data_IF_275675398671
#
_entry.id   IF_275675398671
#
_cell.length_a   1.000
_cell.length_b   1.000
_cell.length_c   1.000
_cell.angle_alpha   90.00
_cell.angle_beta   90.00
_cell.angle_gamma   90.00
#
_symmetry.space_group_name_H-M   'P 1'
#
loop_
_entity.id
_entity.type
_entity.pdbx_description
1 polymer ?
#
# COMPACT_ATOMS: atom_id res chain seq x y z
N UNK A 1 -44.00 -8.54 9.32
CA UNK A 1 -43.17 -7.97 8.36
C UNK A 1 -41.42 -8.36 9.07
N UNK A 2 -40.69 -9.27 8.41
CA UNK A 2 -40.02 -9.76 8.74
C UNK A 2 -38.38 -9.18 8.57
N UNK A 3 -38.25 -7.93 9.07
CA UNK A 3 -36.62 -7.36 8.27
C UNK A 3 -35.91 -8.32 8.27
N UNK A 4 -35.25 -8.82 7.58
CA UNK A 4 -34.10 -9.69 7.06
C UNK A 4 -32.85 -9.23 7.67
N UNK A 5 -32.36 -9.73 8.41
CA UNK A 5 -31.21 -9.22 9.02
C UNK A 5 -30.35 -9.97 8.14
N UNK A 6 -29.37 -9.03 6.85
CA UNK A 6 -28.32 -9.35 6.01
C UNK A 6 -27.17 -9.40 7.36
N UNK A 7 -26.70 -10.43 7.27
CA UNK A 7 -25.79 -10.99 7.54
C UNK A 7 -24.17 -10.88 6.82
N UNK A 8 -23.82 -9.63 7.64
CA UNK A 8 -22.61 -8.95 6.78
C UNK A 8 -21.48 -10.27 6.83
N UNK A 9 -20.28 -10.25 5.65
CA UNK A 9 -19.90 -11.28 5.69
C UNK A 9 -18.32 -11.20 6.55
N UNK A 10 -17.80 -12.07 6.68
CA UNK A 10 -16.69 -11.48 7.74
C UNK A 10 -15.48 -10.70 7.38
N UNK A 11 -15.28 -10.44 6.26
CA UNK A 11 -14.54 -9.64 5.84
C UNK A 11 -15.08 -7.89 6.64
N UNK A 12 -16.10 -7.55 6.26
CA UNK A 12 -17.08 -6.57 6.01
C UNK A 12 -17.07 -6.39 7.29
N UNK A 13 -16.60 -6.97 8.36
CA UNK A 13 -16.96 -7.04 9.94
C UNK A 13 -15.60 -6.52 10.63
N UNK A 14 -14.78 -7.11 10.10
CA UNK A 14 -13.14 -6.47 10.90
C UNK A 14 -13.19 -5.27 10.47
N UNK A 15 -13.29 -4.69 9.20
CA UNK A 15 -13.30 -3.31 8.56
C UNK A 15 -13.71 -2.41 9.17
N UNK A 16 -15.26 -3.19 9.45
CA UNK A 16 -15.67 -1.87 10.41
C UNK A 16 -15.38 -1.97 12.16
N UNK A 17 -14.78 -3.10 12.47
CA UNK A 17 -14.19 -2.89 13.80
C UNK A 17 -12.47 -1.71 13.84
N UNK A 18 -11.87 -2.03 12.44
CA UNK A 18 -10.75 -1.73 12.33
C UNK A 18 -11.14 0.01 12.49
N UNK A 19 -12.37 0.46 11.32
CA UNK A 19 -12.66 1.74 11.16
C UNK A 19 -12.73 2.49 12.69
N UNK A 20 -13.81 1.88 13.43
CA UNK A 20 -14.26 2.30 14.32
C UNK A 20 -13.02 2.68 15.72
N UNK A 21 -12.43 1.89 15.88
CA UNK A 21 -11.25 1.97 16.22
C UNK A 21 -10.17 2.71 15.86
N UNK A 22 -10.08 2.98 14.77
CA UNK A 22 -9.10 4.37 14.27
C UNK A 22 -9.72 5.46 14.58
N UNK A 23 -11.27 5.50 14.53
CA UNK A 23 -11.70 6.75 14.49
C UNK A 23 -11.86 7.59 16.22
N UNK A 24 -12.02 6.37 16.92
CA UNK A 24 -11.79 6.40 18.52
C UNK A 24 -10.35 6.39 19.02
N UNK A 25 -9.19 6.35 18.46
CA UNK A 25 -8.22 6.84 18.61
C UNK A 25 -7.69 8.35 17.85
N UNK A 26 -8.41 8.84 16.91
CA UNK A 26 -8.90 10.13 16.56
C UNK A 26 -9.75 11.05 17.36
N UNK A 27 -10.57 10.14 17.91
CA UNK A 27 -10.98 10.68 18.88
C UNK A 27 -10.71 11.39 20.09
N UNK A 28 -9.14 10.74 20.22
CA UNK A 28 -8.40 11.01 21.37
C UNK A 28 -8.40 9.88 22.84
N UNK A 29 -9.46 8.74 22.72
CA UNK A 29 -9.52 7.71 23.60
C UNK A 29 -8.41 6.89 23.42
N UNK A 30 -7.23 6.75 23.35
CA UNK A 30 -6.06 6.29 23.51
C UNK A 30 -4.97 7.18 22.49
N UNK A 31 -3.91 7.75 23.12
CA UNK A 31 -2.84 8.50 22.75
C UNK A 31 -1.78 7.39 21.99
N UNK A 32 -0.97 8.31 21.46
CA UNK A 32 0.10 7.53 20.76
C UNK A 32 1.29 6.84 22.25
N UNK A 33 1.39 5.53 22.11
CA UNK A 33 2.56 4.86 22.91
C UNK A 33 1.38 4.28 23.79
N UNK A 34 0.08 4.29 23.90
CA UNK A 34 -0.54 4.05 24.79
C UNK A 34 -1.38 2.20 24.45
N UNK A 35 -1.55 1.84 25.38
CA UNK A 35 -1.97 0.48 25.47
C UNK A 35 -3.22 0.16 24.45
N UNK A 36 -3.52 -0.60 23.57
CA UNK A 36 -5.03 -0.86 23.62
C UNK A 36 -5.39 -2.00 24.40
N UNK A 37 -7.22 -2.08 24.55
CA UNK A 37 -7.61 -3.02 25.04
C UNK A 37 -7.13 -4.57 24.41
N UNK A 38 -7.58 -5.61 25.99
CA UNK A 38 -6.70 -6.96 25.08
C UNK A 38 -7.66 -7.16 23.79
N UNK A 39 -7.20 -8.17 22.88
CA UNK A 39 -8.18 -8.75 21.62
C UNK A 39 -9.78 -9.30 21.93
N UNK A 40 -9.19 -9.70 23.63
CA UNK A 40 -10.41 -10.87 24.16
C UNK A 40 -11.25 -9.53 24.47
N UNK A 41 -10.93 -8.69 25.17
CA UNK A 41 -11.95 -7.36 25.49
C UNK A 41 -12.77 -6.79 24.66
N UNK A 42 -11.88 -6.45 23.54
CA UNK A 42 -12.98 -6.31 22.79
C UNK A 42 -13.72 -7.17 21.79
N UNK A 43 -13.01 -8.12 21.74
CA UNK A 43 -14.32 -9.39 21.24
C UNK A 43 -15.20 -9.09 21.67
N UNK A 44 -15.48 -9.02 23.20
CA UNK A 44 -16.67 -8.95 23.83
C UNK A 44 -17.50 -7.49 24.23
N UNK A 45 -16.45 -6.30 23.84
CA UNK A 45 -17.53 -5.40 23.65
C UNK A 45 -18.02 -4.98 22.26
N UNK A 46 -17.47 -6.04 21.36
CA UNK A 46 -18.13 -5.71 19.59
C UNK A 46 -18.97 -7.04 19.22
N UNK A 47 -18.93 -7.48 20.54
CA UNK A 47 -19.95 -9.03 20.08
C UNK A 47 -19.31 -9.69 19.19
N UNK A 48 -17.99 -10.13 18.72
CA UNK A 48 -17.47 -10.73 17.74
C UNK A 48 -16.49 -12.01 18.46
N UNK A 49 -16.09 -12.50 17.65
CA UNK A 49 -15.16 -13.83 17.28
C UNK A 49 -13.47 -12.83 17.92
N UNK A 50 -13.00 -13.60 18.32
CA UNK A 50 -11.27 -12.98 18.77
C UNK A 50 -10.58 -12.50 17.61
N UNK A 51 -10.85 -13.61 16.48
CA UNK A 51 -10.01 -13.78 15.30
C UNK A 51 -10.43 -12.15 14.38
N UNK A 52 -11.94 -11.90 14.61
CA UNK A 52 -12.22 -10.95 14.05
C UNK A 52 -11.29 -9.47 14.32
N UNK A 53 -11.68 -9.56 15.56
CA UNK A 53 -9.87 -8.43 16.30
C UNK A 53 -8.85 -8.52 16.22
N UNK A 54 -8.84 -10.28 15.69
CA UNK A 54 -7.03 -9.84 15.72
C UNK A 54 -7.13 -9.71 14.07
N UNK A 55 -8.22 -10.03 12.86
CA UNK A 55 -8.06 -9.31 11.71
C UNK A 55 -7.87 -7.35 11.79
N UNK A 56 -9.28 -7.20 12.21
CA UNK A 56 -9.42 -5.80 12.67
C UNK A 56 -7.36 -5.06 12.90
N UNK A 57 -7.34 -6.01 14.06
CA UNK A 57 -5.59 -5.26 14.97
C UNK A 57 -4.04 -5.35 13.68
N UNK A 58 -4.66 -6.57 12.88
CA UNK A 58 -3.51 -6.62 11.98
C UNK A 58 -3.71 -5.61 10.76
N UNK A 59 -4.97 -5.17 10.20
CA UNK A 59 -5.57 -4.29 9.40
C UNK A 59 -4.72 -2.76 10.05
N UNK A 60 -5.20 -2.50 10.97
CA UNK A 60 -4.55 -1.44 11.97
C UNK A 60 -2.90 -1.26 12.02
N UNK A 61 -2.19 -2.43 11.90
CA UNK A 61 -0.98 -2.20 12.26
C UNK A 61 -0.29 -2.42 10.57
N UNK A 62 -0.67 -2.85 9.62
CA UNK A 62 -0.27 -2.99 8.46
C UNK A 62 -0.46 -1.39 8.12
N UNK A 63 -1.77 -0.55 8.44
CA UNK A 63 -1.87 1.22 8.05
C UNK A 63 -0.80 1.77 9.06
N UNK A 64 -0.43 1.18 9.83
CA UNK A 64 0.83 2.20 10.81
C UNK A 64 -0.40 2.87 12.15
N UNK A 65 -1.53 2.64 12.19
CA UNK A 65 -1.60 3.19 13.48
C UNK A 65 -1.92 2.61 14.57
N UNK A 66 -1.45 0.96 14.59
CA UNK A 66 -1.08 0.57 15.64
C UNK A 66 0.50 -0.14 15.18
N UNK A 67 1.15 -0.45 17.00
CA UNK A 67 2.23 -1.22 16.56
C UNK A 67 2.20 -2.16 18.06
N UNK A 68 3.70 -2.88 17.58
CA UNK A 68 3.61 -3.92 19.21
C UNK A 68 4.08 -5.39 18.41
N UNK A 69 4.60 -5.82 19.39
CA UNK A 69 5.45 -7.44 18.96
C UNK A 69 4.21 -8.59 19.03
N UNK A 70 4.17 -9.64 18.25
CA UNK A 70 3.06 -10.80 18.22
C UNK A 70 2.73 -11.57 19.70
N UNK A 71 3.17 -11.01 20.86
CA UNK A 71 2.64 -11.45 21.96
C UNK A 71 2.51 -10.80 23.21
N UNK A 72 2.91 -9.55 22.86
CA UNK A 72 2.64 -8.71 24.07
C UNK A 72 1.89 -7.52 23.18
N UNK A 73 1.31 -6.31 24.55
CA UNK A 73 0.52 -5.66 23.95
C UNK A 73 0.59 -5.12 22.82
N UNK A 74 -0.63 -4.49 22.17
CA UNK A 74 -0.51 -3.62 20.50
C UNK A 74 -0.99 -2.23 21.47
N UNK A 75 -0.22 -1.00 21.09
CA UNK A 75 -0.29 0.22 21.22
C UNK A 75 -0.59 1.01 20.07
N UNK A 76 -1.21 2.24 20.43
CA UNK A 76 -1.36 3.24 19.00
C UNK A 76 -0.27 3.27 18.84
N UNK A 77 0.51 3.76 17.82
CA UNK A 77 1.50 4.32 17.22
C UNK A 77 1.67 5.22 17.56
N UNK A 78 2.59 5.56 16.69
CA UNK A 78 3.66 6.93 16.89
C UNK A 78 3.14 7.64 15.57
N UNK A 79 3.22 8.83 14.58
CA UNK A 79 3.46 9.06 13.70
C UNK A 79 4.15 8.90 13.14
N UNK A 80 3.96 8.33 11.81
CA UNK A 80 5.24 7.37 10.96
C UNK A 80 6.03 8.95 10.55
N UNK A 81 7.24 8.01 10.92
CA UNK A 81 8.65 9.48 10.22
C UNK A 81 8.08 9.63 8.82
N UNK A 82 8.35 11.01 8.59
CA UNK A 82 8.28 11.31 7.04
C UNK A 82 9.55 10.84 6.32
N UNK A 83 9.26 10.03 5.08
CA UNK A 83 10.41 9.49 4.52
C UNK A 83 10.57 10.80 3.02
N UNK A 84 11.71 10.39 2.49
CA UNK A 84 12.17 11.14 1.42
C UNK A 84 12.44 10.06 0.25
N UNK A 85 11.31 10.15 -0.80
CA UNK A 85 11.82 9.57 -2.12
C UNK A 85 12.99 10.58 -2.94
N UNK A 86 14.26 10.23 -2.65
CA UNK A 86 15.05 10.75 -3.71
C UNK A 86 15.45 10.48 -5.08
N UNK A 87 15.47 9.20 -5.11
CA UNK A 87 15.69 8.42 -6.24
C UNK A 87 14.53 7.08 -6.10
N UNK A 88 13.81 7.41 -7.39
CA UNK A 88 12.60 6.52 -7.56
C UNK A 88 13.24 5.10 -8.21
N UNK A 89 14.79 5.29 -8.27
CA UNK A 89 14.76 3.69 -9.12
C UNK A 89 16.15 3.15 -8.08
N UNK A 90 15.45 3.48 -7.00
CA UNK A 90 16.45 2.83 -6.00
C UNK A 90 15.99 1.78 -5.39
N UNK A 91 16.90 0.63 -5.51
CA UNK A 91 16.53 -0.98 -4.61
C UNK A 91 15.48 -0.19 -3.17
N UNK A 92 14.62 -0.81 -3.10
CA UNK A 92 14.03 -1.13 -1.67
C UNK A 92 14.59 -1.65 -0.40
N UNK A 93 15.27 -0.67 0.26
CA UNK A 93 16.32 -1.14 0.96
C UNK A 93 15.95 -1.75 2.64
N UNK A 94 14.61 -2.00 2.74
CA UNK A 94 13.81 -2.89 3.84
C UNK A 94 13.15 -3.75 3.23
N UNK A 95 12.20 -4.98 4.10
CA UNK A 95 10.93 -5.58 3.18
C UNK A 95 10.29 -5.59 2.29
N UNK A 96 9.87 -6.40 1.34
CA UNK A 96 9.29 -6.11 0.44
C UNK A 96 8.40 -7.69 0.00
N UNK A 97 7.33 -7.32 -0.31
CA UNK A 97 6.22 -8.87 -0.50
C UNK A 97 5.64 -8.71 -1.91
N UNK A 98 5.99 -9.68 -2.62
CA UNK A 98 5.41 -9.93 -3.93
C UNK A 98 4.06 -10.65 -4.23
N UNK A 99 3.20 -9.53 -4.00
CA UNK A 99 1.90 -9.76 -3.68
C UNK A 99 1.25 -10.38 -5.05
N UNK A 100 1.29 -10.03 -6.28
CA UNK A 100 1.57 -10.70 -7.47
C UNK A 100 2.30 -11.05 -8.52
N UNK A 101 2.36 -11.62 -9.62
CA UNK A 101 2.93 -11.85 -10.52
C UNK A 101 2.56 -12.67 -11.74
N UNK A 102 1.56 -11.81 -12.58
CA UNK A 102 1.09 -12.44 -13.65
C UNK A 102 1.69 -12.06 -14.83
N UNK A 103 0.49 -13.18 -16.16
CA UNK A 103 0.85 -12.80 -17.46
C UNK A 103 0.00 -11.77 -17.72
N UNK A 104 -0.09 -10.50 -18.58
CA UNK A 104 -1.01 -9.74 -19.01
C UNK A 104 -0.75 -9.26 -20.11
N UNK A 105 -1.83 -8.64 -21.14
CA UNK A 105 -1.59 -7.75 -22.53
C UNK A 105 -1.45 -6.33 -21.87
N UNK A 106 -0.86 -5.80 -23.23
CA UNK A 106 -0.62 -4.80 -23.02
C UNK A 106 -2.30 -3.36 -23.34
N UNK A 107 -2.39 -2.49 -22.46
CA UNK A 107 -3.42 -1.82 -22.52
C UNK A 107 -2.77 -0.79 -23.97
N UNK A 108 -3.64 0.31 -24.32
CA UNK A 108 -3.31 1.55 -24.98
C UNK A 108 -2.43 2.06 -24.07
N UNK A 109 -2.85 2.66 -22.91
CA UNK A 109 -1.85 3.31 -22.20
C UNK A 109 -0.46 2.73 -21.92
N UNK A 110 -0.38 1.40 -21.50
CA UNK A 110 1.14 0.36 -21.33
C UNK A 110 1.67 0.02 -22.66
N UNK A 111 0.70 0.33 -23.77
CA UNK A 111 1.76 -0.35 -25.16
C UNK A 111 2.49 1.26 -25.64
N UNK A 112 1.89 2.51 -25.15
CA UNK A 112 2.24 4.02 -25.21
C UNK A 112 3.44 3.71 -24.55
N UNK A 113 3.56 3.47 -22.75
CA UNK A 113 4.55 3.67 -22.16
C UNK A 113 5.88 2.82 -22.55
N UNK A 114 5.47 1.78 -23.17
CA UNK A 114 6.51 0.38 -23.69
C UNK A 114 7.21 0.78 -24.51
N UNK A 115 6.53 1.68 -25.77
CA UNK A 115 6.65 1.92 -27.38
C UNK A 115 6.54 -0.24 -28.10
N UNK A 116 5.09 -0.53 -26.99
CA UNK A 116 4.92 -1.94 -28.03
C UNK A 116 3.80 -1.89 -28.39
N UNK A 117 2.88 -2.97 -29.69
CA UNK A 117 1.73 -2.82 -30.07
C UNK A 117 0.87 -2.81 -28.64
N UNK A 118 -0.54 -2.26 -28.70
CA UNK A 118 -1.54 -2.99 -28.09
C UNK A 118 -1.67 -4.48 -27.96
N UNK A 119 -2.50 -5.31 -26.72
CA UNK A 119 -1.80 -6.66 -26.57
C UNK A 119 -0.50 -7.24 -26.58
N UNK A 120 0.46 -6.51 -27.10
CA UNK A 120 1.42 -7.27 -26.90
C UNK A 120 1.41 -8.28 -25.38
N UNK A 121 2.16 -9.37 -25.30
CA UNK A 121 2.45 -9.81 -23.82
C UNK A 121 3.59 -9.32 -23.22
N UNK A 122 3.01 -9.02 -21.86
CA UNK A 122 3.49 -8.46 -21.08
C UNK A 122 3.45 -9.39 -19.77
N UNK A 123 4.80 -9.22 -18.40
CA UNK A 123 4.50 -9.44 -17.05
C UNK A 123 4.43 -8.47 -16.41
N UNK A 124 3.47 -8.54 -15.10
CA UNK A 124 2.77 -7.51 -14.56
C UNK A 124 3.24 -8.42 -13.00
N UNK A 125 4.46 -7.21 -12.28
CA UNK A 125 4.40 -7.87 -10.73
C UNK A 125 3.68 -6.51 -9.97
N UNK A 126 3.23 -6.78 -8.83
CA UNK A 126 3.01 -6.13 -7.95
C UNK A 126 3.81 -6.69 -6.29
N UNK A 127 4.49 -5.09 -6.15
CA UNK A 127 5.25 -5.50 -4.52
C UNK A 127 4.94 -4.62 -3.63
N UNK A 128 4.41 -4.57 -2.63
CA UNK A 128 4.69 -4.35 -1.70
C UNK A 128 5.59 -4.13 -0.86
N UNK A 129 6.33 -2.66 -0.48
CA UNK A 129 7.22 -2.30 0.51
C UNK A 129 7.04 -2.13 1.97
N UNK A 130 7.62 -2.46 2.43
CA UNK A 130 7.24 -2.61 4.18
C UNK A 130 8.57 -1.67 4.54
N UNK A 131 8.00 -0.88 5.87
CA UNK A 131 9.11 0.13 6.62
C UNK A 131 9.98 -0.86 7.05
N UNK A 132 10.79 -0.18 8.28
CA UNK A 132 11.52 -1.12 9.25
C UNK A 132 9.98 -1.90 10.55
N UNK A 133 9.20 -1.29 10.64
CA UNK A 133 8.54 -1.72 11.51
C UNK A 133 7.29 -2.30 11.16
N UNK A 134 7.35 -2.84 9.73
CA UNK A 134 6.39 -3.64 9.18
C UNK A 134 4.98 -3.40 8.31
N UNK A 135 5.05 -2.22 8.03
CA UNK A 135 3.95 -1.10 7.53
C UNK A 135 4.07 -1.40 5.92
N UNK A 136 3.06 -1.50 5.80
CA UNK A 136 3.03 -0.95 4.18
C UNK A 136 3.53 0.41 3.68
N UNK A 137 4.66 0.54 3.27
CA UNK A 137 4.95 2.23 3.08
C UNK A 137 4.92 3.01 1.18
N UNK A 138 4.65 1.40 0.44
CA UNK A 138 4.30 2.05 -0.70
C UNK A 138 4.06 0.90 -1.94
N UNK A 139 3.58 1.02 -2.46
CA UNK A 139 3.18 0.04 -3.72
C UNK A 139 3.86 0.38 -5.21
N UNK A 140 4.42 -1.05 -5.54
CA UNK A 140 4.84 -0.63 -6.81
C UNK A 140 4.53 -2.14 -7.94
N UNK A 141 3.92 -1.56 -9.09
CA UNK A 141 3.08 -2.30 -10.12
C UNK A 141 3.70 -2.24 -11.31
N UNK A 142 4.60 -3.16 -11.19
CA UNK A 142 5.62 -2.98 -12.87
C UNK A 142 4.89 -3.68 -13.48
N UNK A 143 5.53 -3.56 -15.25
CA UNK A 143 4.90 -4.04 -16.41
C UNK A 143 6.20 -4.17 -17.42
N UNK A 144 6.40 -5.33 -18.21
CA UNK A 144 7.46 -5.79 -19.02
C UNK A 144 7.57 -6.68 -19.93
N UNK A 145 8.07 -6.45 -21.39
CA UNK A 145 7.91 -7.64 -22.05
C UNK A 145 9.06 -8.41 -22.07
N UNK A 146 8.91 -9.84 -21.56
CA UNK A 146 9.53 -11.15 -21.27
C UNK A 146 10.61 -11.57 -22.44
N UNK A 147 12.11 -11.81 -22.26
CA UNK A 147 12.47 -11.37 -21.08
C UNK A 147 12.59 -9.99 -20.16
N UNK A 148 12.80 -9.75 -18.87
CA UNK A 148 13.69 -8.69 -18.19
C UNK A 148 14.36 -8.14 -18.72
N UNK A 149 14.94 -6.97 -19.37
CA UNK A 149 15.82 -6.19 -19.39
C UNK A 149 16.98 -5.19 -18.35
N UNK A 150 17.76 -5.13 -18.57
CA UNK A 150 19.10 -3.78 -18.17
C UNK A 150 18.05 -2.97 -18.47
N UNK A 151 18.32 -1.94 -18.28
CA UNK A 151 18.25 -0.52 -18.30
C UNK A 151 19.46 0.74 -17.55
N UNK A 152 19.62 1.64 -18.43
CA UNK A 152 20.90 2.20 -18.08
C UNK A 152 20.32 3.82 -17.88
N UNK A 153 19.33 3.91 -17.93
CA UNK A 153 18.39 5.60 -17.54
C UNK A 153 17.13 5.02 -16.99
N UNK A 154 16.25 6.22 -16.62
CA UNK A 154 14.62 6.30 -16.07
C UNK A 154 14.07 7.56 -16.46
N UNK A 155 12.72 7.60 -16.43
CA UNK A 155 12.31 8.96 -16.14
C UNK A 155 11.40 8.40 -15.44
N UNK A 156 10.55 9.90 -14.78
CA UNK A 156 9.59 10.01 -13.75
C UNK A 156 8.71 10.87 -14.14
N UNK A 157 7.29 10.90 -14.21
CA UNK A 157 6.33 11.68 -14.11
C UNK A 157 5.90 11.52 -12.39
N UNK A 158 5.42 12.90 -12.10
CA UNK A 158 4.83 12.55 -10.60
C UNK A 158 3.63 13.47 -10.81
N UNK A 159 2.77 12.70 -9.82
CA UNK A 159 1.11 13.03 -9.83
C UNK A 159 0.60 12.88 -8.55
N UNK A 160 -0.42 13.75 -8.32
CA UNK A 160 -1.51 13.25 -7.36
C UNK A 160 -2.88 12.73 -7.72
N UNK A 161 -3.52 12.01 -7.16
CA UNK A 161 -4.20 11.32 -7.20
C UNK A 161 -5.25 10.50 -6.03
N UNK A 162 -6.50 10.31 -5.81
CA UNK A 162 -7.07 9.22 -4.97
C UNK A 162 -6.44 8.21 -5.37
N UNK A 163 -6.11 6.67 -4.11
CA UNK A 163 -6.08 5.54 -3.80
C UNK A 163 -7.19 5.07 -4.77
N UNK A 164 -6.80 3.80 -5.67
CA UNK A 164 -7.89 3.17 -6.15
C UNK A 164 -8.14 2.38 -5.00
N UNK A 165 -9.38 1.30 -4.65
CA UNK A 165 -9.86 0.36 -3.36
C UNK A 165 -8.39 -0.33 -3.32
N UNK A 166 -7.94 -1.50 -4.20
CA UNK A 166 -6.97 -2.00 -4.22
C UNK A 166 -5.91 -1.51 -3.34
N UNK A 167 -5.12 -0.35 -3.92
CA UNK A 167 -4.12 0.28 -3.73
C UNK A 167 -4.63 0.73 -2.09
N UNK A 168 -5.69 1.42 -1.66
CA UNK A 168 -6.12 1.31 -0.73
C UNK A 168 -5.97 0.70 0.43
N UNK A 169 -6.46 -0.44 0.36
CA UNK A 169 -6.68 -1.82 0.85
C UNK A 169 -5.12 -2.62 1.30
N UNK A 170 -4.16 -2.50 0.18
CA UNK A 170 -2.82 -2.95 0.20
C UNK A 170 -1.86 -1.67 1.29
N UNK A 171 -2.09 -0.62 1.00
CA UNK A 171 -1.46 0.46 1.71
C UNK A 171 -2.02 0.51 3.08
N UNK A 172 -3.26 0.31 3.19
CA UNK A 172 -4.50 0.96 4.72
C UNK A 172 -4.88 2.12 4.90
N UNK A 173 -5.02 2.61 3.44
CA UNK A 173 -5.38 3.89 3.47
C UNK A 173 -7.48 3.90 3.63
N UNK A 174 -7.65 4.92 4.16
CA UNK A 174 -9.05 4.97 3.18
C UNK A 174 -9.08 4.69 1.92
N UNK A 175 -10.58 4.41 1.20
CA UNK A 175 -10.87 4.95 -0.15
C UNK A 175 -10.92 6.27 -0.75
N UNK A 176 -10.29 6.51 -1.91
CA UNK A 176 -10.21 7.92 -2.36
C UNK A 176 -9.19 8.83 -1.43
N UNK A 177 -8.03 8.34 -0.34
CA UNK A 177 -7.48 9.26 -0.16
C UNK A 177 -6.42 9.52 -1.35
N UNK A 178 -6.06 10.73 -0.59
CA UNK A 178 -4.91 11.25 -2.30
C UNK A 178 -3.44 10.79 -1.67
N UNK A 179 -3.04 10.08 -2.71
CA UNK A 179 -1.32 9.92 -3.01
C UNK A 179 -0.56 10.12 -3.80
N UNK A 180 0.88 10.12 -3.70
CA UNK A 180 1.87 10.39 -5.16
C UNK A 180 1.57 8.89 -5.61
N UNK A 181 1.28 9.55 -6.81
CA UNK A 181 1.65 8.40 -8.31
C UNK A 181 2.64 8.69 -8.95
N UNK A 182 3.69 8.20 -9.35
CA UNK A 182 4.63 8.03 -9.79
C UNK A 182 4.54 7.09 -10.73
N UNK A 183 5.18 7.55 -12.29
CA UNK A 183 5.21 6.56 -13.54
C UNK A 183 6.48 6.68 -13.80
N UNK A 184 7.21 5.72 -13.55
CA UNK A 184 8.85 5.47 -13.58
C UNK A 184 8.58 4.48 -14.90
N UNK A 185 9.69 5.12 -15.76
CA UNK A 185 9.94 4.13 -16.81
C UNK A 185 11.23 3.84 -17.29
N UNK A 186 11.51 3.13 -17.23
CA UNK A 186 13.37 2.59 -17.65
C UNK A 186 13.44 2.77 -18.92
N UNK A 187 14.69 2.80 -19.30
CA UNK A 187 14.99 2.91 -20.75
C UNK A 187 16.55 2.00 -20.95
N UNK A 188 16.96 1.36 -21.90
CA UNK A 188 17.96 0.82 -22.57
C UNK A 188 18.98 2.04 -22.69
N UNK A 189 20.09 1.45 -23.42
CA UNK A 189 20.93 2.47 -23.87
C UNK A 189 20.79 3.32 -24.89
N UNK A 190 20.16 2.58 -25.66
CA UNK A 190 19.67 3.27 -26.41
C UNK A 190 18.81 4.26 -26.44
N UNK A 191 17.83 4.72 -25.38
CA UNK A 191 16.69 5.47 -24.87
C UNK A 191 15.49 4.52 -25.09
N UNK A 192 15.12 3.19 -25.06
CA UNK A 192 14.24 2.28 -25.84
C UNK A 192 13.33 2.07 -24.18
N UNK A 193 11.99 2.18 -24.12
CA UNK A 193 11.77 1.50 -22.78
C UNK A 193 11.48 0.01 -22.72
N UNK A 194 12.17 -0.21 -21.66
CA UNK A 194 12.41 -1.54 -21.29
C UNK A 194 11.05 -2.21 -20.15
N UNK A 195 11.30 -0.99 -18.97
CA UNK A 195 9.72 -1.33 -18.10
C UNK A 195 9.23 -0.19 -17.83
N UNK A 196 8.03 -0.05 -17.18
CA UNK A 196 7.45 0.44 -16.70
C UNK A 196 6.74 0.27 -15.59
N UNK A 197 6.45 1.40 -14.44
CA UNK A 197 6.22 1.12 -13.05
C UNK A 197 5.18 2.24 -12.43
N UNK A 198 3.95 1.93 -12.01
CA UNK A 198 2.94 2.79 -11.17
C UNK A 198 3.76 2.16 -9.72
N UNK A 199 4.26 3.79 -9.09
CA UNK A 199 4.31 3.61 -7.50
C UNK A 199 3.56 4.61 -6.87
N UNK A 200 2.77 4.26 -6.00
CA UNK A 200 1.85 4.47 -5.12
C UNK A 200 2.11 4.65 -3.93
N UNK A 201 2.48 6.00 -3.22
CA UNK A 201 2.65 6.95 -1.77
C UNK A 201 2.01 6.90 -1.12
N UNK A 202 1.58 6.47 -0.59
CA UNK A 202 0.91 7.72 0.66
C UNK A 202 0.98 8.94 1.42
N UNK A 203 0.96 10.23 0.75
CA UNK A 203 1.29 11.34 1.49
C UNK A 203 1.52 11.99 2.92
N UNK A 204 0.43 11.39 3.69
CA UNK A 204 1.33 11.44 5.31
C UNK A 204 2.66 10.42 5.67
N UNK A 205 3.26 9.98 4.84
CA UNK A 205 4.16 8.71 5.04
C UNK A 205 5.68 9.71 4.08
N UNK A 206 5.49 10.36 2.62
CA UNK A 206 6.33 10.50 2.14
C UNK A 206 6.59 11.93 1.74
N UNK A 207 8.15 12.63 1.54
CA UNK A 207 8.21 13.64 0.97
C UNK A 207 8.74 13.29 -0.29
N UNK A 208 8.72 13.87 -1.67
CA UNK A 208 9.77 13.66 -2.72
C UNK A 208 10.55 14.87 -3.01
N UNK A 209 11.65 14.49 -3.16
CA UNK A 209 12.86 15.84 -3.75
C UNK A 209 13.56 15.26 -4.94
N UNK A 210 13.39 15.37 -5.82
CA UNK A 210 14.36 14.97 -6.87
C UNK A 210 15.24 16.51 -6.91
N UNK A 211 16.63 15.73 -7.44
CA UNK A 211 17.71 16.74 -7.33
C UNK A 211 18.02 16.36 -8.86
N UNK A 212 18.16 17.50 -9.78
CA UNK A 212 19.03 17.46 -11.30
C UNK A 212 20.30 18.04 -10.93
N UNK A 213 21.12 17.60 -11.85
CA UNK A 213 22.50 18.56 -12.18
C UNK A 213 22.12 19.37 -13.35
N UNK A 214 22.43 20.86 -13.83
CA UNK A 214 22.00 21.53 -14.29
C UNK A 214 23.42 21.39 -15.05
#
# INVERSE_FOLDING_TARGET
MIVARRTMSADARYRRIAADIRARIEAGEWVPGEPLPSRQLMAVEYGVHEQTVRLAYVLLRRTGILEGERRRNVYVAHPPAMRTLADPDAPWPYGAETTDRTPCKATAELAARLAVDEGARLRREVVECMDPGGRSAMLITSWWRPPRRRHASFVVEVGVGPAAEDEARSLGLLVDTMVYRLVRTRLDEAGRPVETADLVLPMDRWLIRLSGTA
#
